data_IF_531805457390
#
_entry.id   IF_531805457390
#
_cell.length_a   1.000
_cell.length_b   1.000
_cell.length_c   1.000
_cell.angle_alpha   90.00
_cell.angle_beta   90.00
_cell.angle_gamma   90.00
#
_symmetry.space_group_name_H-M   'P 1'
#
loop_
_entity.id
_entity.type
_entity.pdbx_description
1 polymer ?
#
# COMPACT_ATOMS: atom_id res chain seq x y z
N UNK A 1 5.33 -28.66 -2.06
CA UNK A 1 5.07 -26.73 -2.33
C UNK A 1 5.86 -26.29 -2.78
N UNK A 2 5.49 -25.59 -4.16
CA UNK A 2 6.47 -24.87 -4.81
C UNK A 2 6.88 -24.35 -4.37
N UNK A 3 8.23 -24.13 -4.65
CA UNK A 3 8.90 -22.44 -3.91
C UNK A 3 8.56 -21.59 -4.38
N UNK A 4 8.73 -19.55 -4.30
CA UNK A 4 8.98 -19.17 -4.61
C UNK A 4 10.36 -19.05 -5.50
N UNK A 5 10.28 -18.86 -7.09
CA UNK A 5 11.19 -19.18 -7.98
C UNK A 5 12.59 -17.85 -7.63
N UNK A 6 12.29 -16.69 -6.68
CA UNK A 6 13.49 -15.87 -6.38
C UNK A 6 12.57 -14.99 -5.20
N UNK A 7 12.53 -15.84 -3.68
CA UNK A 7 12.28 -14.45 -2.40
C UNK A 7 13.07 -13.64 -2.52
N UNK A 8 13.97 -13.77 -3.10
CA UNK A 8 15.17 -12.65 -2.20
C UNK A 8 14.87 -11.60 -3.35
N UNK A 9 14.94 -11.37 -4.72
CA UNK A 9 13.91 -10.37 -5.66
C UNK A 9 12.77 -9.94 -5.33
N UNK A 10 11.67 -11.20 -5.05
CA UNK A 10 10.25 -10.58 -4.58
C UNK A 10 10.45 -9.64 -3.29
N UNK A 11 11.07 -10.02 -1.82
CA UNK A 11 11.22 -9.40 -1.02
C UNK A 11 11.34 -8.09 -1.39
N UNK A 12 12.65 -7.56 -2.08
CA UNK A 12 13.06 -6.38 -2.96
C UNK A 12 12.16 -5.64 -3.28
N UNK A 13 11.19 -6.13 -4.63
CA UNK A 13 10.50 -5.62 -5.05
C UNK A 13 9.14 -5.27 -3.81
N UNK A 14 8.43 -5.79 -2.99
CA UNK A 14 7.50 -5.36 -1.92
C UNK A 14 8.19 -4.44 -0.73
N UNK A 15 9.38 -4.78 -0.94
CA UNK A 15 9.87 -3.34 0.35
C UNK A 15 10.19 -2.34 -0.72
N UNK A 16 10.43 -2.22 -1.93
CA UNK A 16 10.37 -0.69 -2.93
C UNK A 16 9.18 -0.46 -2.77
N UNK A 17 7.95 -1.53 -3.10
CA UNK A 17 6.55 -0.74 -3.43
C UNK A 17 5.65 -0.08 -1.98
N UNK A 18 6.26 -0.91 -0.97
CA UNK A 18 5.80 0.20 0.12
C UNK A 18 6.54 1.27 0.44
N UNK A 19 7.75 1.43 0.51
CA UNK A 19 8.39 2.82 0.39
C UNK A 19 7.72 3.79 -0.51
N UNK A 20 7.52 3.67 -2.04
CA UNK A 20 6.83 3.71 -2.44
C UNK A 20 5.56 4.39 -2.04
N UNK A 21 4.60 3.58 -1.71
CA UNK A 21 3.71 3.73 -1.18
C UNK A 21 3.68 4.57 -0.04
N UNK A 22 4.39 4.35 0.79
CA UNK A 22 5.14 5.59 2.24
C UNK A 22 5.26 6.86 1.80
N UNK A 23 6.08 7.37 0.61
CA UNK A 23 5.87 8.77 -0.35
C UNK A 23 4.81 8.90 -0.32
N UNK A 24 3.56 8.52 -1.07
CA UNK A 24 2.38 9.15 -1.62
C UNK A 24 2.53 10.49 -0.84
N UNK A 25 2.37 11.27 -1.77
CA UNK A 25 1.86 12.57 -0.86
C UNK A 25 0.32 12.64 -0.79
N UNK A 26 0.02 13.50 0.62
CA UNK A 26 -0.58 13.21 1.20
C UNK A 26 -2.55 13.56 0.58
N UNK A 27 -1.94 14.20 -0.75
CA UNK A 27 -2.95 14.69 -1.37
C UNK A 27 -4.23 14.30 -2.33
N UNK A 28 -2.90 12.69 -2.86
CA UNK A 28 -3.80 11.66 -3.76
C UNK A 28 -4.74 10.97 -2.45
N UNK A 29 -4.48 11.49 -1.32
CA UNK A 29 -5.32 10.80 -0.47
C UNK A 29 -6.57 11.12 -0.20
N UNK A 30 -7.86 9.96 -0.27
CA UNK A 30 -8.88 10.57 0.77
C UNK A 30 -9.29 10.02 1.92
N UNK A 31 -9.59 11.10 2.66
CA UNK A 31 -10.28 10.25 4.14
C UNK A 31 -11.31 9.02 3.88
N UNK A 32 -11.30 8.03 4.58
CA UNK A 32 -11.99 7.21 4.56
C UNK A 32 -12.71 6.78 5.66
N UNK A 33 -12.14 7.45 6.84
CA UNK A 33 -12.82 6.95 7.87
C UNK A 33 -11.80 7.57 8.93
N UNK A 34 -12.53 8.38 9.88
CA UNK A 34 -11.62 8.94 11.11
C UNK A 34 -12.38 9.15 12.65
N UNK A 35 -11.29 7.97 13.38
CA UNK A 35 -11.77 7.55 14.71
C UNK A 35 -10.37 8.30 15.64
N UNK A 36 -11.10 8.36 17.05
CA UNK A 36 -10.15 9.19 18.08
C UNK A 36 -8.75 9.49 18.03
N UNK A 37 -7.89 8.04 17.71
CA UNK A 37 -6.65 7.81 17.55
C UNK A 37 -6.32 7.71 16.42
N UNK A 38 -7.32 7.42 15.08
CA UNK A 38 -6.82 7.05 14.04
C UNK A 38 -7.49 7.39 12.83
N UNK A 39 -6.53 7.70 11.44
CA UNK A 39 -7.25 7.89 10.10
C UNK A 39 -6.94 6.79 9.42
N UNK A 40 -8.08 6.65 8.76
CA UNK A 40 -8.06 5.66 7.54
C UNK A 40 -8.22 6.44 6.49
N UNK A 41 -7.25 6.37 5.53
CA UNK A 41 -6.69 6.95 4.19
C UNK A 41 -7.20 5.71 3.29
N UNK A 42 -7.92 6.40 1.82
CA UNK A 42 -7.76 5.53 0.61
C UNK A 42 -7.81 6.19 -0.74
N UNK A 43 -7.22 5.54 -1.47
CA UNK A 43 -6.54 5.76 -2.88
C UNK A 43 -7.09 4.84 -3.57
N UNK A 44 -7.54 5.03 -5.26
CA UNK A 44 -7.65 3.49 -6.15
C UNK A 44 -6.18 2.88 -6.26
N UNK A 45 -6.82 1.74 -6.06
CA UNK A 45 -5.49 0.94 -6.23
C UNK A 45 -5.11 1.19 -7.70
N UNK A 46 -3.85 0.80 -8.29
CA UNK A 46 -3.41 0.35 -9.55
C UNK A 46 -2.96 -1.34 -9.60
N UNK A 47 -3.51 -2.32 -8.93
CA UNK A 47 -2.88 -3.51 -8.99
C UNK A 47 -4.48 -4.19 -9.37
N UNK A 48 -5.90 -3.43 -9.25
CA UNK A 48 -7.12 -4.24 -9.06
C UNK A 48 -7.88 -3.30 -9.10
N UNK A 49 -9.53 -3.71 -9.15
CA UNK A 49 -10.16 -2.77 -9.04
C UNK A 49 -11.13 -2.53 -7.83
N UNK A 50 -10.09 -1.87 -6.90
CA UNK A 50 -10.17 -1.42 -5.51
C UNK A 50 -9.90 -0.35 -4.78
N UNK A 51 -8.90 -0.35 -3.38
CA UNK A 51 -8.85 0.63 -2.86
C UNK A 51 -7.16 0.28 -2.24
N UNK A 52 -6.01 1.53 -2.45
CA UNK A 52 -5.07 0.80 -1.56
C UNK A 52 -5.40 1.94 -0.21
N UNK A 53 -5.16 1.36 0.88
CA UNK A 53 -6.12 1.72 2.15
C UNK A 53 -3.88 2.38 3.27
N UNK A 54 -4.37 3.60 3.67
CA UNK A 54 -3.53 3.99 4.43
C UNK A 54 -3.93 4.19 5.98
N UNK A 55 -3.34 4.05 7.07
CA UNK A 55 -3.39 4.55 8.86
C UNK A 55 -2.52 5.19 9.28
#
# INVERSE_FOLDING_TARGET
MEGLPDAAAFATRLKNTLIQYHSIEDDKWRVAKKVKDVTIWRKPSEEFNGYLIAV
#
